data_IF_947493495771
#
_entry.id   IF_947493495771
#
_cell.length_a   1.000
_cell.length_b   1.000
_cell.length_c   1.000
_cell.angle_alpha   90.00
_cell.angle_beta   90.00
_cell.angle_gamma   90.00
#
_symmetry.space_group_name_H-M   'P 1'
#
loop_
_entity.id
_entity.type
_entity.pdbx_description
1 polymer ?
#
# COMPACT_ATOMS: atom_id res chain seq x y z
N UNK A 1 -9.68 -22.08 -70.70
CA UNK A 1 -11.61 -21.20 -70.50
C UNK A 1 -11.16 -19.34 -70.22
N UNK A 2 -12.39 -19.27 -70.33
CA UNK A 2 -12.68 -18.33 -70.30
C UNK A 2 -12.41 -17.30 -68.96
N UNK A 3 -11.86 -15.97 -68.73
CA UNK A 3 -12.52 -14.82 -69.70
C UNK A 3 -11.77 -13.70 -69.00
N UNK A 4 -11.82 -12.44 -69.87
CA UNK A 4 -12.48 -11.68 -70.13
C UNK A 4 -12.03 -10.47 -68.84
N UNK A 5 -12.25 -8.67 -69.07
CA UNK A 5 -12.14 -7.94 -69.43
C UNK A 5 -11.01 -7.29 -69.29
N UNK A 6 -10.59 -5.85 -69.91
CA UNK A 6 -11.07 -4.92 -70.66
C UNK A 6 -9.48 -4.01 -70.78
N UNK A 7 -8.81 -3.60 -72.20
CA UNK A 7 -8.60 -2.14 -71.81
C UNK A 7 -9.10 -0.96 -71.89
N UNK A 8 -8.45 0.66 -71.46
CA UNK A 8 -7.57 1.08 -71.81
C UNK A 8 -7.83 2.56 -71.31
N UNK A 9 -7.36 3.61 -71.17
CA UNK A 9 -6.29 4.42 -72.63
C UNK A 9 -5.11 5.22 -71.98
N UNK A 10 -4.25 6.31 -72.64
CA UNK A 10 -4.12 7.38 -72.79
C UNK A 10 -3.37 8.05 -71.62
N UNK A 11 -1.94 8.95 -71.22
CA UNK A 11 -1.42 8.99 -72.22
C UNK A 11 -0.20 10.08 -72.32
N UNK A 12 0.57 9.98 -73.11
CA UNK A 12 1.94 11.25 -73.28
C UNK A 12 2.73 11.88 -72.44
N UNK A 13 3.92 11.94 -72.13
CA UNK A 13 5.27 11.95 -73.19
C UNK A 13 6.00 13.50 -73.47
N UNK A 14 6.75 13.73 -72.26
CA UNK A 14 7.77 14.15 -72.96
C UNK A 14 8.81 14.51 -71.97
N UNK A 15 10.23 14.14 -71.98
CA UNK A 15 11.35 14.13 -73.09
C UNK A 15 12.18 15.71 -73.24
N UNK A 16 12.74 15.83 -72.38
CA UNK A 16 14.35 16.53 -72.02
C UNK A 16 15.22 15.99 -71.00
N UNK A 17 16.45 15.07 -71.14
CA UNK A 17 17.61 16.28 -71.95
C UNK A 17 18.41 17.74 -70.97
N UNK A 18 19.16 18.06 -70.30
CA UNK A 18 20.51 17.29 -70.34
C UNK A 18 20.88 18.03 -68.78
N UNK A 19 21.80 18.12 -68.36
CA UNK A 19 23.00 17.45 -68.43
C UNK A 19 23.95 16.58 -67.87
N UNK A 20 25.81 15.97 -68.00
CA UNK A 20 26.50 15.71 -66.72
C UNK A 20 27.14 17.04 -66.65
N UNK A 21 27.57 16.81 -65.18
CA UNK A 21 28.68 17.37 -64.39
C UNK A 21 28.77 16.09 -63.55
N UNK A 22 30.23 16.02 -63.50
CA UNK A 22 30.68 14.62 -62.72
C UNK A 22 31.74 15.81 -61.55
N UNK A 23 31.39 16.20 -60.43
CA UNK A 23 32.50 16.73 -59.57
C UNK A 23 32.66 15.65 -58.02
N UNK A 24 34.15 16.63 -57.37
CA UNK A 24 34.66 15.42 -56.53
C UNK A 24 33.98 15.24 -55.42
N UNK A 25 34.37 13.86 -55.44
CA UNK A 25 33.70 12.93 -53.54
C UNK A 25 35.14 13.63 -52.63
N UNK A 26 33.95 14.37 -51.75
CA UNK A 26 34.60 15.03 -50.99
C UNK A 26 34.34 14.41 -49.62
N UNK A 27 34.94 14.03 -48.72
CA UNK A 27 34.26 13.59 -47.00
C UNK A 27 33.82 14.38 -46.40
N UNK A 28 32.90 13.93 -45.62
CA UNK A 28 31.89 14.21 -44.92
C UNK A 28 32.42 14.38 -43.42
N UNK A 29 32.51 15.89 -43.11
CA UNK A 29 33.57 16.42 -42.18
C UNK A 29 32.71 15.77 -40.97
N UNK A 30 33.49 15.57 -39.72
CA UNK A 30 32.77 14.97 -38.58
C UNK A 30 32.32 16.10 -37.83
N UNK A 31 31.75 16.93 -37.96
CA UNK A 31 31.46 17.77 -36.65
C UNK A 31 29.76 18.08 -37.30
N UNK A 32 29.46 17.42 -38.28
CA UNK A 32 27.86 16.59 -38.26
C UNK A 32 27.56 15.78 -38.03
N UNK A 33 28.17 14.49 -37.50
CA UNK A 33 28.18 13.69 -36.51
C UNK A 33 28.09 14.12 -34.86
N UNK A 34 28.85 14.90 -34.23
CA UNK A 34 28.90 15.96 -33.56
C UNK A 34 27.33 17.06 -33.19
N UNK A 35 27.05 16.97 -34.13
CA UNK A 35 26.06 17.95 -33.92
C UNK A 35 24.91 16.87 -34.08
N UNK A 36 24.26 16.07 -35.02
CA UNK A 36 23.23 15.28 -34.64
C UNK A 36 23.51 14.11 -33.64
N UNK A 37 24.55 13.62 -33.10
CA UNK A 37 24.74 13.13 -31.66
C UNK A 37 24.16 14.15 -30.07
N UNK A 38 24.95 15.86 -30.02
CA UNK A 38 24.36 16.40 -29.34
C UNK A 38 23.32 16.42 -29.40
N UNK A 39 22.31 16.70 -30.18
CA UNK A 39 20.83 17.17 -30.58
C UNK A 39 20.03 16.33 -29.85
N UNK A 40 20.62 14.60 -30.47
CA UNK A 40 19.60 13.29 -29.85
C UNK A 40 19.72 13.39 -28.54
N UNK A 41 20.72 13.68 -27.36
CA UNK A 41 21.14 13.52 -26.09
C UNK A 41 20.06 14.66 -25.55
N UNK A 42 20.43 15.77 -26.06
CA UNK A 42 19.17 16.81 -25.44
C UNK A 42 17.85 16.60 -25.66
N UNK A 43 17.25 15.88 -26.84
CA UNK A 43 16.14 15.23 -26.56
C UNK A 43 15.74 14.26 -25.70
N UNK A 44 16.46 13.63 -25.10
CA UNK A 44 16.75 12.38 -24.60
C UNK A 44 16.29 12.76 -23.24
N UNK A 45 17.31 13.83 -22.65
CA UNK A 45 17.60 14.70 -21.14
C UNK A 45 16.41 15.38 -21.24
N UNK A 46 15.34 16.12 -21.93
CA UNK A 46 14.00 16.39 -22.02
C UNK A 46 12.96 15.42 -21.67
N UNK A 47 13.05 14.55 -22.42
CA UNK A 47 12.14 13.47 -22.25
C UNK A 47 12.49 12.69 -20.58
N UNK A 48 13.53 12.46 -20.53
CA UNK A 48 13.49 12.30 -18.71
C UNK A 48 12.83 13.49 -18.20
N UNK A 49 13.39 14.23 -18.06
CA UNK A 49 12.21 15.64 -17.43
C UNK A 49 11.16 15.81 -17.58
N UNK A 50 10.57 15.62 -18.56
CA UNK A 50 9.32 15.47 -18.76
C UNK A 50 8.32 14.11 -18.15
N UNK A 51 9.26 13.24 -18.37
CA UNK A 51 8.57 11.71 -17.82
C UNK A 51 8.59 12.19 -16.15
N UNK A 52 9.54 12.67 -15.48
CA UNK A 52 9.77 12.76 -14.06
C UNK A 52 8.51 13.60 -13.66
N UNK A 53 7.94 15.09 -14.19
CA UNK A 53 7.17 16.08 -14.22
C UNK A 53 5.86 15.17 -14.27
N UNK A 54 5.34 14.59 -15.52
CA UNK A 54 4.30 13.80 -15.92
C UNK A 54 4.00 12.56 -14.36
N UNK A 55 5.35 12.14 -13.86
CA UNK A 55 4.97 11.49 -12.77
C UNK A 55 4.85 12.24 -11.61
N UNK A 56 5.34 13.21 -11.16
CA UNK A 56 5.23 14.37 -10.30
C UNK A 56 3.47 14.28 -10.25
N UNK A 57 3.45 14.97 -11.48
CA UNK A 57 2.12 15.08 -11.89
C UNK A 57 0.83 13.97 -11.56
N UNK A 58 1.02 12.72 -11.80
CA UNK A 58 0.30 11.72 -11.95
C UNK A 58 0.47 11.36 -9.90
N UNK A 59 1.31 11.72 -9.60
CA UNK A 59 1.69 11.34 -8.20
C UNK A 59 0.60 12.35 -7.02
N UNK A 60 1.06 13.57 -7.79
CA UNK A 60 0.12 15.08 -7.07
C UNK A 60 -1.17 14.98 -7.25
N UNK A 61 -1.66 14.49 -8.41
CA UNK A 61 -3.14 14.24 -8.42
C UNK A 61 -3.82 12.91 -8.09
N UNK A 62 -3.09 11.61 -7.84
CA UNK A 62 -3.35 10.47 -7.14
C UNK A 62 -3.33 10.73 -5.36
N UNK A 63 -2.31 11.62 -5.10
CA UNK A 63 -2.67 12.07 -3.76
C UNK A 63 -3.41 13.05 -3.60
N UNK A 64 -3.91 14.37 -4.34
CA UNK A 64 -4.85 15.23 -4.09
C UNK A 64 -6.28 14.38 -4.44
N UNK A 65 -6.54 13.38 -5.50
CA UNK A 65 -7.56 12.34 -5.48
C UNK A 65 -7.92 11.70 -4.21
N UNK A 66 -6.84 10.66 -3.70
CA UNK A 66 -6.82 10.78 -2.19
C UNK A 66 -7.03 11.61 -1.03
N UNK A 67 -6.85 12.24 -1.06
CA UNK A 67 -7.18 13.50 0.27
C UNK A 67 -8.55 13.94 -0.15
N UNK A 68 -8.87 14.04 -1.30
CA UNK A 68 -10.13 14.55 -2.11
C UNK A 68 -11.52 13.66 -2.02
N UNK A 69 -11.27 12.13 -2.20
CA UNK A 69 -12.52 11.19 -1.54
C UNK A 69 -12.42 10.70 -0.71
N UNK A 70 -11.39 11.22 0.62
CA UNK A 70 -11.89 11.36 2.04
C UNK A 70 -12.56 13.07 2.54
N UNK A 71 -12.78 13.82 1.76
CA UNK A 71 -13.50 15.20 2.00
C UNK A 71 -14.76 14.64 1.18
N UNK A 72 -15.38 14.32 0.11
CA UNK A 72 -16.28 14.39 -0.26
C UNK A 72 -17.31 12.93 0.46
N UNK A 73 -17.39 13.25 2.00
CA UNK A 73 -18.56 12.25 2.57
C UNK A 73 -18.92 13.05 3.29
N UNK A 74 -20.10 13.85 3.10
CA UNK A 74 -21.56 13.37 3.38
C UNK A 74 -22.00 13.73 5.24
N UNK A 75 -22.30 15.15 5.34
CA UNK A 75 -23.11 14.85 6.04
C UNK A 75 -22.33 15.52 7.61
N UNK A 76 -22.50 16.11 8.35
CA UNK A 76 -21.96 16.13 9.77
C UNK A 76 -22.32 15.10 10.97
N UNK A 77 -22.37 14.22 11.01
CA UNK A 77 -23.25 12.45 11.33
C UNK A 77 -22.93 12.92 12.61
N UNK A 78 -23.22 13.16 14.14
CA UNK A 78 -23.00 12.85 15.40
C UNK A 78 -22.87 11.83 16.27
N UNK A 79 -22.46 11.44 16.98
CA UNK A 79 -22.02 10.16 17.35
C UNK A 79 -23.19 9.35 17.75
N UNK A 80 -23.49 8.08 18.01
CA UNK A 80 -24.59 7.38 17.91
C UNK A 80 -25.61 7.53 18.82
N UNK A 81 -25.59 7.72 20.57
CA UNK A 81 -26.34 8.44 21.37
C UNK A 81 -27.02 9.33 20.59
N UNK A 82 -26.15 10.57 20.56
CA UNK A 82 -26.95 12.16 19.92
C UNK A 82 -27.95 11.44 19.05
N UNK A 83 -27.69 10.59 18.07
CA UNK A 83 -28.38 10.03 16.86
C UNK A 83 -29.86 9.51 17.63
N UNK A 84 -29.54 9.21 18.94
CA UNK A 84 -31.02 8.18 19.22
C UNK A 84 -30.60 6.39 18.94
N UNK A 85 -29.48 5.93 18.19
CA UNK A 85 -29.25 4.87 17.25
C UNK A 85 -29.11 3.87 19.10
N UNK A 86 -29.02 3.94 20.49
CA UNK A 86 -28.69 3.46 21.47
C UNK A 86 -29.50 2.98 22.40
N UNK A 87 -30.97 2.21 21.49
CA UNK A 87 -32.40 2.10 22.31
C UNK A 87 -32.14 0.80 22.09
N UNK A 88 -33.03 0.12 23.17
CA UNK A 88 -33.86 -1.28 23.71
C UNK A 88 -35.05 -1.74 22.13
N UNK A 89 -35.42 -0.73 21.66
CA UNK A 89 -36.29 -0.96 20.85
C UNK A 89 -34.91 -0.79 18.79
N UNK A 90 -34.28 -1.60 19.33
CA UNK A 90 -33.54 -1.19 17.75
C UNK A 90 -34.14 -2.78 16.72
N UNK A 91 -34.05 -2.27 15.11
CA UNK A 91 -34.64 -2.78 14.67
C UNK A 91 -33.40 -3.62 13.83
N UNK A 92 -33.81 -4.47 13.11
CA UNK A 92 -32.88 -5.32 11.85
C UNK A 92 -32.54 -4.20 10.87
N UNK A 93 -33.39 -3.42 10.29
CA UNK A 93 -32.83 -2.72 9.36
C UNK A 93 -31.63 -1.24 9.68
N UNK A 94 -32.66 -0.90 10.59
CA UNK A 94 -31.44 0.47 11.48
C UNK A 94 -29.94 -0.29 11.12
N UNK A 95 -29.87 -1.40 11.90
CA UNK A 95 -28.50 -2.09 12.01
C UNK A 95 -27.69 -1.92 10.66
N UNK A 96 -28.51 -2.90 9.48
CA UNK A 96 -28.24 -2.92 8.02
C UNK A 96 -28.03 -1.54 7.33
N UNK A 97 -28.59 -0.43 7.42
CA UNK A 97 -28.55 0.85 7.32
C UNK A 97 -27.72 1.64 7.88
N UNK A 98 -27.23 1.72 9.22
CA UNK A 98 -26.30 2.21 10.11
C UNK A 98 -24.71 1.96 10.25
N UNK A 99 -24.63 0.04 10.20
CA UNK A 99 -23.69 -0.54 10.62
C UNK A 99 -22.10 -0.01 9.52
N UNK A 100 -21.97 0.77 8.82
CA UNK A 100 -21.37 1.42 7.78
C UNK A 100 -20.75 2.86 8.06
N UNK A 101 -21.86 3.22 9.08
CA UNK A 101 -21.91 5.32 9.45
C UNK A 101 -21.02 4.70 10.84
N UNK A 102 -20.40 6.34 10.76
CA UNK A 102 -19.42 6.54 12.15
C UNK A 102 -19.30 8.03 12.57
N UNK A 103 -19.28 8.34 13.81
CA UNK A 103 -18.90 9.81 14.11
C UNK A 103 -18.42 10.11 13.37
N UNK A 104 -18.66 11.49 13.34
CA UNK A 104 -17.60 12.46 11.85
C UNK A 104 -15.88 12.68 12.46
N UNK A 105 -15.68 12.98 13.80
CA UNK A 105 -15.46 12.79 14.70
C UNK A 105 -14.66 11.29 14.98
N UNK A 106 -13.83 10.87 14.13
CA UNK A 106 -13.27 9.67 14.68
C UNK A 106 -12.02 9.10 15.55
N UNK A 107 -11.61 10.79 15.70
CA UNK A 107 -10.40 10.90 16.43
C UNK A 107 -11.47 11.56 17.78
N UNK A 108 -12.38 11.26 18.27
CA UNK A 108 -12.67 11.86 19.78
C UNK A 108 -12.70 10.57 20.58
N UNK A 109 -12.30 10.56 21.41
CA UNK A 109 -12.07 9.15 22.23
C UNK A 109 -13.67 9.42 23.25
N UNK A 110 -14.65 8.77 23.72
CA UNK A 110 -15.90 8.89 24.99
C UNK A 110 -15.49 8.41 26.06
N UNK A 111 -14.65 7.13 25.62
CA UNK A 111 -14.21 6.53 27.05
C UNK A 111 -13.16 6.43 27.84
N UNK A 112 -13.18 7.18 28.55
CA UNK A 112 -11.42 7.48 29.52
C UNK A 112 -10.97 6.53 29.92
N UNK A 113 -11.82 5.26 29.98
CA UNK A 113 -10.96 3.87 30.81
C UNK A 113 -10.06 3.42 29.79
N UNK A 114 -9.08 2.49 30.00
CA UNK A 114 -8.19 2.00 28.98
C UNK A 114 -9.06 1.16 28.32
N UNK A 115 -8.04 0.72 26.92
CA UNK A 115 -9.17 0.32 25.74
C UNK A 115 -8.00 -0.69 25.11
N UNK A 116 -8.39 -2.27 25.40
CA UNK A 116 -7.55 -3.23 24.55
C UNK A 116 -8.48 -3.78 23.39
N UNK A 117 -7.27 -3.85 22.18
CA UNK A 117 -8.46 -4.30 20.66
C UNK A 117 -7.41 -5.58 20.38
N UNK A 118 -7.83 -6.49 19.88
CA UNK A 118 -7.38 -7.60 19.97
C UNK A 118 -7.21 -7.76 17.63
N UNK A 119 -6.30 -8.21 17.61
CA UNK A 119 -5.79 -7.67 15.93
C UNK A 119 -5.36 -9.05 15.14
N UNK A 120 -6.03 -10.14 14.58
CA UNK A 120 -5.76 -11.43 14.29
C UNK A 120 -5.69 -11.40 12.34
N UNK A 121 -4.42 -12.39 11.90
CA UNK A 121 -3.91 -12.17 10.81
C UNK A 121 -5.07 -12.47 10.06
N UNK A 122 -5.82 -13.59 10.42
CA UNK A 122 -7.26 -14.14 9.34
C UNK A 122 -8.66 -12.89 9.62
N UNK A 123 -8.28 -12.10 9.83
CA UNK A 123 -9.07 -11.11 10.09
C UNK A 123 -8.23 -9.70 9.56
N UNK A 124 -8.22 -9.05 7.97
CA UNK A 124 -7.54 -7.74 7.50
C UNK A 124 -8.31 -6.48 7.94
N UNK A 125 -8.96 -6.47 7.70
CA UNK A 125 -10.18 -5.26 8.32
C UNK A 125 -9.65 -4.94 9.59
N UNK A 126 -9.05 -5.79 10.93
CA UNK A 126 -9.03 -5.51 11.82
C UNK A 126 -7.70 -4.38 11.53
N UNK A 127 -6.49 -4.33 10.82
CA UNK A 127 -5.38 -3.87 10.83
C UNK A 127 -5.82 -2.34 10.46
N UNK A 128 -6.78 -2.61 9.40
CA UNK A 128 -7.51 -1.46 8.92
C UNK A 128 -8.09 -0.10 9.88
N UNK A 129 -8.95 -0.99 10.35
CA UNK A 129 -9.62 -0.13 11.74
C UNK A 129 -8.77 0.05 12.93
N UNK A 130 -7.63 -0.57 13.27
CA UNK A 130 -6.27 0.07 13.89
C UNK A 130 -5.97 0.90 13.90
N UNK A 131 -5.83 1.03 12.83
CA UNK A 131 -5.56 2.29 11.99
C UNK A 131 -6.18 3.76 12.16
N UNK A 132 -7.30 3.40 11.41
CA UNK A 132 -8.81 4.27 11.47
C UNK A 132 -8.86 4.94 13.04
N UNK A 133 -8.62 4.04 13.78
CA UNK A 133 -9.18 4.52 15.33
C UNK A 133 -7.96 4.50 16.63
N UNK A 134 -7.08 4.73 16.09
CA UNK A 134 -5.92 4.85 17.02
C UNK A 134 -5.96 5.47 18.17
N UNK A 135 -6.67 6.60 17.66
CA UNK A 135 -6.93 7.23 19.02
C UNK A 135 -8.11 6.91 20.21
N UNK A 136 -8.42 6.10 19.59
CA UNK A 136 -10.02 5.12 20.77
C UNK A 136 -9.31 4.33 21.22
N UNK A 137 -7.83 4.01 20.89
CA UNK A 137 -7.02 2.85 21.47
C UNK A 137 -6.08 2.77 22.48
N UNK A 138 -5.97 1.93 23.58
CA UNK A 138 -4.80 2.29 24.36
C UNK A 138 -3.65 1.50 24.26
N UNK A 139 -4.44 -0.01 24.09
CA UNK A 139 -3.40 -1.16 24.21
C UNK A 139 -4.02 -1.87 22.36
N UNK A 140 -3.07 -2.09 21.36
CA UNK A 140 -3.36 -3.10 20.94
C UNK A 140 -2.36 -4.52 20.86
N UNK A 141 -3.10 -5.56 20.61
CA UNK A 141 -2.90 -7.07 21.29
C UNK A 141 -2.75 -7.72 19.90
N UNK A 142 -1.75 -7.79 18.93
CA UNK A 142 -1.57 -9.02 17.99
C UNK A 142 -1.59 -10.09 17.90
N UNK A 143 -2.84 -10.72 17.71
CA UNK A 143 -2.41 -12.57 18.25
C UNK A 143 -1.47 -13.15 16.74
N UNK A 144 -0.44 -12.69 16.99
CA UNK A 144 0.84 -13.30 15.95
C UNK A 144 1.52 -14.57 16.63
N UNK A 145 2.13 -14.89 17.64
CA UNK A 145 2.58 -15.76 18.43
C UNK A 145 2.41 -16.91 19.46
N UNK A 146 3.18 -17.99 18.99
CA UNK A 146 2.71 -19.12 19.51
C UNK A 146 3.72 -20.07 20.16
N UNK A 147 3.72 -19.95 21.88
CA UNK A 147 5.32 -20.59 22.33
C UNK A 147 4.75 -22.17 22.56
N UNK A 148 5.56 -23.20 21.75
CA UNK A 148 5.22 -24.67 21.31
C UNK A 148 6.49 -25.61 21.89
N UNK A 149 6.58 -26.50 22.16
CA UNK A 149 7.70 -27.89 22.30
C UNK A 149 7.84 -28.49 21.20
N UNK A 150 9.16 -27.94 20.83
CA UNK A 150 9.56 -28.68 19.52
C UNK A 150 10.02 -30.20 19.71
N UNK A 151 9.55 -31.17 20.41
CA UNK A 151 10.42 -32.04 21.16
C UNK A 151 11.11 -31.57 22.17
N UNK A 152 12.53 -31.28 22.54
CA UNK A 152 13.21 -31.55 23.37
C UNK A 152 13.38 -28.88 23.39
N UNK A 153 13.14 -28.77 22.64
CA UNK A 153 12.88 -27.28 22.25
C UNK A 153 11.81 -26.64 22.40
N UNK A 154 11.78 -25.40 22.96
CA UNK A 154 10.88 -24.69 23.43
C UNK A 154 10.77 -23.59 21.91
N UNK A 155 9.93 -23.22 21.14
CA UNK A 155 10.36 -22.01 20.07
C UNK A 155 9.00 -21.55 19.87
N UNK A 156 9.22 -20.65 19.54
CA UNK A 156 8.40 -19.25 19.29
C UNK A 156 7.66 -18.92 17.69
N UNK A 157 6.33 -19.50 17.44
CA UNK A 157 5.93 -19.35 16.11
C UNK A 157 5.60 -18.12 15.55
N UNK A 158 5.30 -18.08 14.29
CA UNK A 158 4.39 -16.92 13.67
C UNK A 158 4.95 -15.33 13.30
N UNK A 159 5.86 -15.23 13.62
CA UNK A 159 6.97 -14.36 13.30
C UNK A 159 6.81 -14.00 12.20
N UNK A 160 6.19 -14.76 10.76
CA UNK A 160 6.04 -14.21 9.51
C UNK A 160 4.46 -13.16 9.95
N UNK A 161 3.98 -13.37 10.70
CA UNK A 161 2.47 -12.57 10.96
C UNK A 161 2.46 -11.49 11.40
N UNK A 162 3.72 -10.58 12.00
CA UNK A 162 4.42 -9.61 12.59
C UNK A 162 4.55 -8.28 12.00
N UNK A 163 3.44 -7.91 11.18
CA UNK A 163 4.16 -6.63 9.80
C UNK A 163 4.69 -5.66 10.86
N UNK A 164 5.95 -5.13 10.53
CA UNK A 164 7.04 -3.91 10.77
C UNK A 164 5.78 -2.76 10.13
N UNK A 165 5.01 -2.72 9.01
CA UNK A 165 5.07 -1.47 8.15
C UNK A 165 3.68 -0.70 9.23
N UNK A 166 2.69 -2.05 9.27
CA UNK A 166 1.75 -1.58 10.24
C UNK A 166 1.55 -1.20 12.05
N UNK A 167 2.96 -1.90 12.68
CA UNK A 167 3.79 -1.01 13.80
C UNK A 167 4.36 -0.04 13.32
N UNK A 168 4.76 0.24 12.39
CA UNK A 168 5.21 1.48 11.81
C UNK A 168 4.05 2.67 11.83
N UNK A 169 3.30 2.04 10.98
CA UNK A 169 1.49 3.27 11.13
C UNK A 169 0.89 3.29 12.18
N UNK A 170 0.78 2.49 12.99
CA UNK A 170 0.06 2.77 14.08
C UNK A 170 0.97 3.69 15.25
N UNK A 171 2.31 3.16 15.45
CA UNK A 171 3.44 3.96 15.96
C UNK A 171 3.30 5.83 15.63
N UNK A 172 3.39 5.99 14.33
CA UNK A 172 3.13 7.56 13.81
C UNK A 172 1.81 8.34 13.68
N UNK A 173 0.46 7.26 13.89
CA UNK A 173 -0.40 7.55 14.16
C UNK A 173 -1.29 7.73 15.95
N UNK A 174 0.19 7.76 16.67
CA UNK A 174 -0.75 7.49 18.20
C UNK A 174 -0.06 6.74 18.93
N UNK A 175 0.36 7.58 20.30
CA UNK A 175 0.79 6.46 21.30
C UNK A 175 0.01 5.42 21.95
N UNK A 176 -0.80 4.48 21.03
CA UNK A 176 -1.10 2.99 21.51
C UNK A 176 -0.11 1.84 21.53
N UNK A 177 -0.12 1.27 23.03
CA UNK A 177 1.64 0.73 23.03
C UNK A 177 0.67 -0.76 22.59
N UNK A 178 1.64 -1.34 21.65
CA UNK A 178 1.61 -2.48 20.88
C UNK A 178 1.74 -3.55 22.04
N UNK A 179 0.94 -5.02 22.09
CA UNK A 179 1.34 -6.00 22.89
C UNK A 179 0.91 -6.89 22.84
N UNK A 180 1.73 -7.78 21.65
CA UNK A 180 1.55 -8.92 21.44
C UNK A 180 0.71 -9.90 21.86
N UNK A 181 -0.01 -10.87 21.58
CA UNK A 181 -0.57 -11.93 22.91
C UNK A 181 0.27 -13.30 22.17
N UNK A 182 1.19 -13.86 23.14
CA UNK A 182 1.68 -15.15 23.24
C UNK A 182 0.77 -15.98 23.68
N UNK A 183 0.32 -17.00 22.86
CA UNK A 183 -0.25 -18.57 23.32
C UNK A 183 0.72 -19.20 23.74
N UNK A 184 0.41 -19.54 24.82
CA UNK A 184 1.10 -20.81 25.82
C UNK A 184 0.84 -22.27 24.94
N UNK A 185 1.16 -22.80 24.16
CA UNK A 185 0.92 -24.55 24.12
C UNK A 185 1.87 -25.41 24.60
N UNK A 186 3.35 -24.86 24.66
CA UNK A 186 4.04 -25.92 25.52
C UNK A 186 3.23 -26.14 26.88
N UNK A 187 3.44 -27.54 27.46
CA UNK A 187 2.90 -27.54 28.46
C UNK A 187 3.29 -27.16 29.86
N UNK A 188 2.05 -26.21 30.23
CA UNK A 188 2.16 -24.76 31.38
C UNK A 188 2.76 -25.54 32.63
N UNK A 189 2.71 -26.44 33.28
CA UNK A 189 3.12 -27.09 34.13
C UNK A 189 4.66 -27.53 34.36
N UNK A 190 5.49 -27.76 32.75
CA UNK A 190 6.79 -28.00 32.64
C UNK A 190 7.56 -26.61 32.81
N UNK A 191 6.44 -25.30 31.79
CA UNK A 191 6.95 -24.24 32.13
C UNK A 191 7.03 -23.49 33.72
N UNK A 192 6.32 -24.30 34.82
CA UNK A 192 5.86 -23.96 36.22
C UNK A 192 6.92 -24.52 36.97
N UNK A 193 7.57 -25.85 36.77
CA UNK A 193 8.44 -26.77 37.46
C UNK A 193 9.78 -26.25 37.06
N UNK A 194 10.17 -26.35 35.50
CA UNK A 194 11.13 -26.37 35.02
C UNK A 194 12.16 -25.16 34.55
N UNK A 195 12.74 -24.66 36.18
CA UNK A 195 13.39 -23.14 35.94
C UNK A 195 14.09 -22.78 34.69
N UNK A 196 15.02 -23.72 33.87
CA UNK A 196 15.93 -23.38 32.62
C UNK A 196 14.92 -23.30 31.60
N UNK A 197 13.64 -24.40 31.70
CA UNK A 197 12.79 -23.83 30.38
C UNK A 197 11.96 -22.43 30.46
N UNK A 198 11.74 -22.38 31.77
CA UNK A 198 11.00 -20.68 32.13
C UNK A 198 11.92 -19.44 31.40
N UNK A 199 12.99 -19.50 32.14
CA UNK A 199 14.32 -19.23 31.55
C UNK A 199 14.26 -18.91 30.02
N UNK A 200 14.54 -19.89 29.40
CA UNK A 200 14.41 -19.69 28.29
C UNK A 200 13.26 -19.28 27.60
N UNK A 201 11.71 -19.38 27.90
CA UNK A 201 10.76 -18.92 27.34
C UNK A 201 10.64 -17.63 27.64
N UNK A 202 11.17 -17.17 28.98
CA UNK A 202 11.31 -15.31 29.16
C UNK A 202 12.43 -14.66 27.96
N UNK A 203 13.51 -15.05 27.67
CA UNK A 203 14.89 -15.11 27.06
C UNK A 203 13.93 -14.72 25.37
N UNK A 204 13.63 -15.76 24.73
CA UNK A 204 12.76 -15.89 23.60
C UNK A 204 11.23 -14.93 23.45
N UNK A 205 11.01 -14.20 24.26
CA UNK A 205 9.79 -13.31 24.31
C UNK A 205 10.53 -12.02 24.95
N UNK A 206 11.48 -11.80 25.49
CA UNK A 206 12.27 -10.50 25.77
C UNK A 206 13.12 -10.12 24.39
N UNK A 207 13.61 -11.27 23.48
CA UNK A 207 14.29 -11.15 22.31
C UNK A 207 13.51 -11.04 21.17
N UNK A 208 12.49 -11.37 21.43
CA UNK A 208 11.30 -10.91 20.08
C UNK A 208 10.82 -9.62 20.09
N UNK A 209 10.35 -9.30 21.35
CA UNK A 209 10.02 -8.28 21.69
C UNK A 209 11.25 -6.66 21.34
N UNK A 210 12.85 -7.22 21.71
CA UNK A 210 13.36 -6.03 21.48
C UNK A 210 13.72 -5.72 20.06
N UNK A 211 13.64 -6.79 19.22
CA UNK A 211 13.78 -6.73 17.95
C UNK A 211 12.42 -6.36 16.63
N UNK A 212 11.58 -6.05 17.59
CA UNK A 212 10.47 -5.26 16.86
C UNK A 212 10.34 -4.37 17.50
N UNK A 213 9.95 -4.07 18.21
CA UNK A 213 9.17 -2.98 19.38
C UNK A 213 10.23 -1.87 20.39
#
# INVERSE_FOLDING_TARGET
>A
MAAKKRSSRISSSSSSSSSRQSEAFKPSSPDSVKSQTNRHRWLITIFFIVFLIISLLIYCQRYYYYTATTVVVDVEKPYVYQRGLVKVDSTYREVIDENLNVSENISRRHFGNPVLAYITPWNSKGYDLAKKFSSKITHLSPVWYELKNEGSKLVLHGRHNADRGWISDIRMKGNALILPRIVLEAIPLDLLKKKKLREKAINLIIMECKIRY
#
